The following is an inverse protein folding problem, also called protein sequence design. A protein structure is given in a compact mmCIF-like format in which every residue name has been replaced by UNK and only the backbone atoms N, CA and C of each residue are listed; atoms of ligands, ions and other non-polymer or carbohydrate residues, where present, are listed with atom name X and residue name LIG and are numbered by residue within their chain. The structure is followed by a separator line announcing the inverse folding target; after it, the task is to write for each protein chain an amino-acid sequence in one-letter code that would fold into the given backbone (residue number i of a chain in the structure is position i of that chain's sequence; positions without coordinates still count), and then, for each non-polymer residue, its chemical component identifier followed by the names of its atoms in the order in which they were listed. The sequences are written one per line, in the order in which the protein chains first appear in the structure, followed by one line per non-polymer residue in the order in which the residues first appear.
data_IF_675181011708
#
_entry.id   IF_675181011708
#
_cell.length_a   1.000
_cell.length_b   1.000
_cell.length_c   1.000
_cell.angle_alpha   90.00
_cell.angle_beta   90.00
_cell.angle_gamma   90.00
#
_symmetry.space_group_name_H-M   'P 1'
#
loop_
_entity.id
_entity.type
_entity.pdbx_description
1 polymer ?
#
# COMPACT_ATOMS: atom_id res chain seq x y z
N UNK A 1 -4.99 -17.76 0.41
CA UNK A 1 -5.13 -17.19 -0.51
C UNK A 1 -5.29 -15.73 -0.32
N UNK A 2 -5.33 -14.49 0.14
CA UNK A 2 -6.04 -13.70 0.77
C UNK A 2 -6.13 -12.17 -0.47
N UNK A 3 -6.94 -12.46 -1.38
CA UNK A 3 -6.74 -11.13 -2.38
C UNK A 3 -7.43 -9.74 -1.99
N UNK A 4 -6.82 -8.95 -1.60
CA UNK A 4 -7.45 -7.96 -0.44
C UNK A 4 -7.25 -7.46 -1.87
N UNK A 5 -8.84 -7.44 -2.88
CA UNK A 5 -8.89 -6.38 -4.08
C UNK A 5 -9.49 -4.93 -3.57
N UNK A 6 -9.85 -4.79 -2.52
CA UNK A 6 -10.75 -3.68 -1.48
C UNK A 6 -9.68 -2.63 -1.17
N UNK A 7 -8.28 -3.27 -0.40
CA UNK A 7 -7.60 -2.26 0.32
C UNK A 7 -6.62 -1.12 -0.29
N UNK A 8 -6.92 -1.32 -2.14
CA UNK A 8 -6.16 -0.20 -2.79
C UNK A 8 -7.43 1.04 -2.70
N UNK A 9 -8.23 1.07 -2.66
CA UNK A 9 -10.17 1.95 -3.01
C UNK A 9 -9.75 2.82 -1.88
N UNK A 10 -9.73 2.19 -0.55
CA UNK A 10 -10.25 2.77 1.14
C UNK A 10 -8.70 3.14 1.66
N UNK A 11 -7.37 3.06 0.79
CA UNK A 11 -6.34 3.93 1.58
C UNK A 11 -6.23 5.43 1.05
N UNK A 12 -6.53 6.29 3.04
CA UNK A 12 -6.30 7.62 2.78
C UNK A 12 -4.79 7.84 1.83
N UNK A 13 -5.27 8.84 1.50
CA UNK A 13 -3.51 9.30 0.70
C UNK A 13 -2.90 9.82 1.75
N UNK A 14 -1.63 9.42 2.12
CA UNK A 14 -0.57 10.45 2.86
C UNK A 14 -0.28 11.81 2.17
N UNK A 15 -0.08 11.47 0.77
CA UNK A 15 0.53 12.52 -0.09
C UNK A 15 -0.57 12.94 -0.54
N UNK A 16 -0.35 14.42 -0.92
CA UNK A 16 -0.91 15.20 -2.05
C UNK A 16 -0.55 14.69 -3.74
N UNK A 17 -1.59 13.46 -4.63
CA UNK A 17 -1.68 12.98 -5.56
C UNK A 17 -2.29 13.76 -6.82
N UNK A 18 -1.97 14.63 -7.88
CA UNK A 18 -2.76 15.04 -9.04
C UNK A 18 -2.49 14.10 -9.81
N UNK A 19 -3.52 14.01 -10.56
CA UNK A 19 -3.80 13.37 -12.18
C UNK A 19 -4.56 14.64 -13.03
N UNK A 20 -3.68 14.15 -14.69
CA UNK A 20 -4.35 14.81 -15.85
C UNK A 20 -6.27 14.68 -15.62
N UNK A 21 -6.79 15.70 -16.37
CA UNK A 21 -8.60 15.64 -16.20
C UNK A 21 -8.63 13.81 -17.30
N UNK A 22 -9.24 12.99 -17.00
CA UNK A 22 -9.78 12.13 -17.50
C UNK A 22 -10.76 12.51 -18.84
N UNK A 23 -10.84 11.60 -19.75
CA UNK A 23 -11.22 12.05 -21.23
C UNK A 23 -12.41 12.16 -21.12
N UNK A 24 -13.34 13.00 -21.44
CA UNK A 24 -14.99 13.24 -21.29
C UNK A 24 -15.14 13.80 -19.91
N UNK A 25 -14.23 14.71 -19.12
CA UNK A 25 -14.10 15.32 -18.04
C UNK A 25 -13.56 16.82 -17.82
N UNK A 26 -12.76 16.77 -19.11
CA UNK A 26 -12.69 18.29 -19.28
C UNK A 26 -13.41 19.46 -19.56
N UNK A 27 -13.63 20.30 -18.61
CA UNK A 27 -14.64 21.23 -19.01
C UNK A 27 -13.93 22.38 -19.95
N UNK A 28 -14.18 22.89 -20.86
CA UNK A 28 -14.33 24.00 -21.83
C UNK A 28 -13.62 25.34 -21.32
N UNK A 29 -11.85 25.92 -21.46
CA UNK A 29 -11.92 27.00 -20.74
C UNK A 29 -10.92 26.32 -19.73
N UNK A 30 -10.74 25.22 -19.01
CA UNK A 30 -10.16 24.57 -17.96
C UNK A 30 -9.71 23.50 -17.95
N UNK A 31 -8.92 23.35 -19.22
CA UNK A 31 -8.16 22.42 -20.16
C UNK A 31 -6.89 22.35 -19.02
N UNK A 32 -6.33 23.12 -18.39
CA UNK A 32 -5.06 23.05 -17.65
C UNK A 32 -4.85 22.66 -16.52
N UNK A 33 -6.48 22.65 -16.05
CA UNK A 33 -6.82 22.26 -14.47
C UNK A 33 -6.31 20.21 -14.26
N UNK A 34 -6.01 19.91 -13.03
CA UNK A 34 -5.64 19.03 -12.81
C UNK A 34 -6.52 18.49 -11.48
N UNK A 35 -6.66 16.92 -11.63
CA UNK A 35 -7.65 16.35 -10.63
C UNK A 35 -6.81 15.99 -9.42
N UNK A 36 -7.18 16.55 -8.18
CA UNK A 36 -6.49 15.69 -7.19
C UNK A 36 -7.56 14.79 -6.34
N UNK A 37 -6.35 13.32 -6.13
CA UNK A 37 -7.10 12.43 -6.00
C UNK A 37 -7.15 12.31 -4.56
N UNK A 38 -8.12 11.71 -3.53
CA UNK A 38 -8.58 12.14 -2.50
C UNK A 38 -8.83 10.48 -1.62
N UNK A 39 -8.57 9.80 -2.52
CA UNK A 39 -8.27 7.99 -2.17
C UNK A 39 -7.88 7.79 -2.95
N UNK A 40 -6.66 6.48 -2.81
CA UNK A 40 -5.83 5.93 -3.32
C UNK A 40 -6.55 5.33 -4.51
N UNK A 41 -6.00 4.85 -6.01
CA UNK A 41 -6.49 4.40 -7.02
C UNK A 41 -5.48 2.70 -7.28
N UNK A 42 -6.05 2.05 -7.76
CA UNK A 42 -5.55 1.18 -8.20
C UNK A 42 -4.64 1.34 -9.27
N UNK A 43 -3.02 0.44 -9.17
CA UNK A 43 -1.66 0.67 -9.72
C UNK A 43 -1.39 2.25 -9.90
N UNK A 44 -1.52 2.49 -8.92
CA UNK A 44 -0.85 4.14 -8.34
C UNK A 44 0.34 3.72 -8.08
N UNK A 45 1.84 4.00 -8.32
CA UNK A 45 2.91 3.46 -7.94
C UNK A 45 2.98 3.21 -6.55
N UNK A 46 2.91 4.68 -5.87
CA UNK A 46 3.13 4.87 -4.50
C UNK A 46 2.22 3.79 -3.71
N UNK A 47 1.35 3.06 -4.09
CA UNK A 47 -0.36 2.43 -3.54
C UNK A 47 0.51 1.28 -2.48
N UNK A 48 1.07 0.32 -3.22
CA UNK A 48 2.39 -0.85 -2.89
C UNK A 48 3.45 -0.33 -1.37
N UNK A 49 4.03 0.90 -1.37
CA UNK A 49 4.67 1.51 -0.82
C UNK A 49 3.46 1.81 0.68
N UNK A 50 2.60 2.30 0.60
CA UNK A 50 1.64 3.41 1.79
C UNK A 50 1.28 2.20 2.49
N UNK A 51 0.52 0.53 1.85
CA UNK A 51 -0.01 -0.16 2.34
C UNK A 51 1.02 -0.63 2.94
N UNK A 52 2.34 -1.41 2.45
CA UNK A 52 3.43 -1.84 3.23
C UNK A 52 3.71 -1.21 4.53
N UNK A 53 3.60 0.39 4.29
CA UNK A 53 4.26 0.86 5.51
C UNK A 53 2.88 1.02 6.61
N UNK A 54 1.83 1.06 6.12
CA UNK A 54 0.53 0.61 6.87
C UNK A 54 0.99 -0.75 7.12
N UNK A 55 0.90 -2.00 6.84
CA UNK A 55 1.20 -3.27 7.47
C UNK A 55 1.91 -3.17 8.62
N UNK A 56 3.16 -3.07 7.99
CA UNK A 56 4.81 -2.94 8.62
C UNK A 56 3.88 -2.06 10.59
N UNK A 57 3.21 -0.88 10.36
CA UNK A 57 2.77 -0.45 11.46
C UNK A 57 1.90 -1.66 12.48
N UNK A 58 1.17 -2.21 11.89
CA UNK A 58 -0.16 -2.85 12.11
C UNK A 58 0.53 -4.25 12.80
N UNK A 59 1.83 -4.84 11.90
CA UNK A 59 2.42 -6.48 12.38
C UNK A 59 2.85 -5.38 14.11
N UNK A 60 3.81 -4.15 14.03
CA UNK A 60 4.42 -3.49 15.14
C UNK A 60 3.32 -3.54 16.21
N UNK A 61 2.44 -3.07 16.01
CA UNK A 61 1.40 -3.13 17.09
C UNK A 61 0.58 -3.97 17.68
N UNK A 62 0.79 -5.42 16.58
CA UNK A 62 0.53 -6.85 17.07
C UNK A 62 1.58 -7.76 17.56
N UNK A 63 2.62 -6.98 18.01
CA UNK A 63 3.75 -7.72 18.72
C UNK A 63 4.84 -8.29 17.83
N UNK A 64 4.72 -8.54 16.40
CA UNK A 64 5.28 -8.78 15.69
C UNK A 64 6.42 -8.09 15.24
N UNK A 65 7.73 -8.98 15.03
CA UNK A 65 8.92 -8.25 14.74
C UNK A 65 9.63 -8.97 13.77
N UNK A 66 9.51 -7.94 13.04
CA UNK A 66 10.40 -8.18 11.60
C UNK A 66 12.11 -8.47 12.23
N UNK A 67 13.10 -10.13 11.10
CA UNK A 67 13.87 -10.25 11.14
C UNK A 67 14.88 -9.62 10.75
N UNK A 68 15.82 -9.65 11.11
CA UNK A 68 17.02 -8.79 10.45
C UNK A 68 17.91 -9.09 9.13
N UNK A 69 17.73 -10.34 9.07
CA UNK A 69 18.01 -11.15 7.71
C UNK A 69 17.17 -10.77 6.84
N UNK A 70 15.65 -10.74 6.75
CA UNK A 70 15.04 -10.55 5.88
C UNK A 70 13.52 -9.35 6.07
N UNK A 71 13.53 -8.26 5.55
CA UNK A 71 12.32 -7.85 6.28
C UNK A 71 10.47 -7.90 5.56
N UNK A 72 11.23 -9.28 4.72
CA UNK A 72 9.70 -9.54 4.43
C UNK A 72 8.94 -10.97 5.33
N UNK A 73 9.98 -10.97 6.31
CA UNK A 73 9.39 -11.90 7.61
C UNK A 73 9.06 -11.31 9.27
N UNK A 74 8.12 -11.77 9.34
CA UNK A 74 8.27 -11.34 10.78
C UNK A 74 7.57 -12.78 11.67
N UNK A 75 7.86 -12.47 12.92
CA UNK A 75 7.74 -13.43 13.83
C UNK A 75 7.15 -12.90 15.16
N UNK A 76 5.76 -13.41 15.71
CA UNK A 76 5.78 -13.58 16.71
C UNK A 76 5.64 -14.84 17.98
N UNK A 77 5.93 -14.43 18.76
CA UNK A 77 6.43 -15.64 20.07
C UNK A 77 5.56 -15.78 20.89
N UNK A 78 4.92 -16.87 21.17
CA UNK A 78 4.08 -16.84 22.34
C UNK A 78 5.05 -18.19 23.39
N UNK A 79 4.50 -18.36 24.72
CA UNK A 79 4.81 -19.01 25.27
C UNK A 79 5.97 -20.72 25.31
N UNK A 80 5.22 -21.54 23.92
CA UNK A 80 5.22 -22.94 23.81
C UNK A 80 5.32 -22.77 22.23
N UNK A 81 5.09 -21.66 21.22
CA UNK A 81 4.62 -21.52 20.09
C UNK A 81 5.22 -20.71 19.43
N UNK A 82 5.34 -20.13 17.68
CA UNK A 82 5.55 -18.78 16.81
C UNK A 82 4.71 -18.67 15.93
N UNK A 83 4.37 -17.70 15.45
CA UNK A 83 3.78 -17.59 14.23
C UNK A 83 5.48 -16.74 13.33
N UNK A 84 5.61 -17.60 12.01
CA UNK A 84 6.52 -16.79 11.42
C UNK A 84 4.94 -16.60 9.81
N UNK A 85 5.11 -15.04 9.58
CA UNK A 85 4.60 -15.03 8.59
C UNK A 85 5.59 -14.12 7.27
N UNK A 86 5.42 -14.35 5.95
CA UNK A 86 5.83 -14.22 4.99
C UNK A 86 5.02 -13.38 4.05
N UNK A 87 5.93 -11.68 3.88
CA UNK A 87 5.16 -11.24 2.46
C UNK A 87 5.81 -11.78 1.34
N UNK A 88 5.16 -11.76 0.06
CA UNK A 88 5.35 -11.56 -0.86
C UNK A 88 6.24 -10.95 -1.45
N UNK A 89 7.42 -10.64 -1.23
CA UNK A 89 7.80 -9.28 -2.35
C UNK A 89 7.73 -9.91 -4.10
N UNK A 90 7.10 -9.31 -4.64
CA UNK A 90 7.32 -9.65 -6.17
C UNK A 90 8.63 -9.51 -6.86
N UNK A 91 9.23 -10.30 -7.21
CA UNK A 91 10.36 -10.05 -7.80
C UNK A 91 11.11 -9.09 -8.71
N UNK A 92 11.23 -8.15 -8.82
CA UNK A 92 11.87 -7.00 -9.45
C UNK A 92 12.31 -7.32 -10.90
N UNK A 93 11.72 -7.43 -11.74
CA UNK A 93 12.00 -7.96 -12.97
C UNK A 93 13.29 -7.18 -13.38
N UNK A 94 14.36 -8.02 -13.58
CA UNK A 94 15.55 -7.43 -14.03
C UNK A 94 14.92 -6.99 -15.61
#
# INVERSE_FOLDING_TARGET
EFDVKTAFLNGELEEEIFMEQPEGFQVKGKENLVCRLKKSLYGLKQAPRQWYKKFDSFMANHCFRKTSGDHCVYIKNFDDDFIILFTLRRPHGS
#
